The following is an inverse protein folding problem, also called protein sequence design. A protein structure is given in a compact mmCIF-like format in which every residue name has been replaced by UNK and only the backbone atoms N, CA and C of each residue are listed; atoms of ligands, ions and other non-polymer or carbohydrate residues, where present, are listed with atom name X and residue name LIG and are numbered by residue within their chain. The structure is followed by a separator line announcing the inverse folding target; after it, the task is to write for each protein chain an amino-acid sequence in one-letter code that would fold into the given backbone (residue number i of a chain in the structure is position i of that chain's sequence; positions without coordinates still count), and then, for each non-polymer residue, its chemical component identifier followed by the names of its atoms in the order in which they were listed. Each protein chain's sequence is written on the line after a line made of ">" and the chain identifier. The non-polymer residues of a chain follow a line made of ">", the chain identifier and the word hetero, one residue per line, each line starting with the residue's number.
data_IF_776873321612
#
_entry.id   IF_776873321612
#
_cell.length_a   1.000
_cell.length_b   1.000
_cell.length_c   1.000
_cell.angle_alpha   90.00
_cell.angle_beta   90.00
_cell.angle_gamma   90.00
#
_symmetry.space_group_name_H-M   'P 1'
#
loop_
_entity.id
_entity.type
_entity.pdbx_description
1 polymer ?
2 non-polymer ?
3 non-polymer ?
4 non-polymer ?
5 water ?
#
# COMPACT_ATOMS: atom_id res chain seq x y z
N UNK A 1 -4.59 -5.80 21.67
CA UNK A 1 -5.59 -4.79 21.37
C UNK A 1 -5.23 -3.96 20.16
N UNK A 2 -6.13 -3.06 19.75
CA UNK A 2 -5.88 -2.26 18.55
C UNK A 2 -4.56 -1.50 18.55
N UNK A 3 -4.15 -0.92 19.69
CA UNK A 3 -2.91 -0.15 19.68
C UNK A 3 -1.69 -1.03 19.44
N UNK A 4 -1.64 -2.21 20.07
CA UNK A 4 -0.54 -3.14 19.84
C UNK A 4 -0.54 -3.65 18.40
N UNK A 5 -1.71 -4.01 17.88
CA UNK A 5 -1.77 -4.46 16.49
C UNK A 5 -1.35 -3.34 15.54
N UNK A 6 -1.71 -2.10 15.87
CA UNK A 6 -1.28 -0.97 15.05
C UNK A 6 0.23 -0.75 15.12
N UNK A 7 0.89 -1.12 16.23
CA UNK A 7 2.35 -1.10 16.22
C UNK A 7 2.92 -2.07 15.19
N UNK A 8 2.37 -3.27 15.12
CA UNK A 8 2.81 -4.22 14.10
C UNK A 8 2.55 -3.67 12.70
N UNK A 9 1.39 -3.04 12.49
CA UNK A 9 1.11 -2.42 11.20
C UNK A 9 2.13 -1.33 10.87
N UNK A 10 2.48 -0.50 11.86
CA UNK A 10 3.51 0.51 11.63
C UNK A 10 4.85 -0.12 11.27
N UNK A 11 5.18 -1.25 11.89
CA UNK A 11 6.41 -1.95 11.53
C UNK A 11 6.39 -2.45 10.10
N UNK A 12 5.27 -3.03 9.69
CA UNK A 12 5.09 -3.44 8.29
C UNK A 12 5.29 -2.26 7.36
N UNK A 13 4.64 -1.14 7.66
CA UNK A 13 4.73 0.03 6.79
C UNK A 13 6.18 0.50 6.67
N UNK A 14 6.89 0.58 7.80
CA UNK A 14 8.30 0.94 7.76
C UNK A 14 9.09 -0.01 6.87
N UNK A 15 8.83 -1.32 6.99
CA UNK A 15 9.52 -2.27 6.12
C UNK A 15 9.20 -2.03 4.65
N UNK A 16 7.92 -1.80 4.32
CA UNK A 16 7.57 -1.59 2.92
C UNK A 16 8.26 -0.37 2.33
N UNK A 17 8.57 0.63 3.16
CA UNK A 17 9.23 1.85 2.72
C UNK A 17 10.75 1.78 2.80
N UNK A 18 11.32 0.66 3.23
CA UNK A 18 12.74 0.58 3.50
C UNK A 18 13.54 0.18 2.26
N UNK A 19 14.85 0.42 2.33
CA UNK A 19 15.74 0.15 1.21
C UNK A 19 15.66 -1.30 0.78
N UNK A 20 15.43 -2.20 1.74
CA UNK A 20 15.30 -3.63 1.48
C UNK A 20 14.40 -3.93 0.28
N UNK A 21 13.27 -3.23 0.17
CA UNK A 21 12.27 -3.52 -0.85
C UNK A 21 12.19 -2.46 -1.94
N UNK A 22 13.15 -1.53 -1.99
CA UNK A 22 13.00 -0.35 -2.84
C UNK A 22 12.94 -0.71 -4.32
N UNK A 23 13.52 -1.85 -4.73
CA UNK A 23 13.54 -2.18 -6.15
C UNK A 23 12.15 -2.35 -6.74
N UNK A 24 11.19 -2.80 -5.92
CA UNK A 24 9.82 -3.00 -6.37
C UNK A 24 8.79 -2.17 -5.60
N UNK A 25 9.17 -1.51 -4.51
CA UNK A 25 8.22 -0.71 -3.76
C UNK A 25 8.11 0.72 -4.26
N UNK A 26 9.13 1.21 -4.96
CA UNK A 26 9.17 2.62 -5.34
C UNK A 26 7.91 3.13 -6.04
N UNK A 27 7.21 2.38 -6.91
CA UNK A 27 6.01 2.98 -7.52
C UNK A 27 4.97 3.41 -6.50
N UNK A 28 4.93 2.75 -5.35
CA UNK A 28 3.89 2.92 -4.36
C UNK A 28 4.24 3.96 -3.31
N UNK A 29 5.35 4.68 -3.47
CA UNK A 29 5.80 5.63 -2.46
C UNK A 29 4.90 6.86 -2.35
N UNK A 30 4.40 7.38 -3.46
CA UNK A 30 3.67 8.63 -3.49
C UNK A 30 2.42 8.47 -4.33
N UNK A 31 1.44 9.38 -4.21
CA UNK A 31 0.23 9.24 -5.03
C UNK A 31 0.56 9.21 -6.51
N UNK A 32 -0.17 8.38 -7.26
CA UNK A 32 -0.03 8.38 -8.72
C UNK A 32 -0.31 9.78 -9.24
N UNK A 33 0.63 10.34 -9.99
CA UNK A 33 0.45 11.62 -10.67
C UNK A 33 -0.04 11.32 -12.08
N UNK A 34 -1.36 11.20 -12.22
CA UNK A 34 -1.93 10.70 -13.48
C UNK A 34 -1.60 11.62 -14.64
N UNK A 35 -1.65 12.93 -14.41
CA UNK A 35 -1.35 13.89 -15.47
C UNK A 35 0.10 13.79 -15.91
N UNK A 36 1.03 13.69 -14.96
CA UNK A 36 2.44 13.58 -15.30
C UNK A 36 2.73 12.31 -16.09
N UNK A 37 2.02 11.22 -15.78
CA UNK A 37 2.21 9.95 -16.46
C UNK A 37 1.39 9.81 -17.73
N UNK A 38 0.58 10.81 -18.09
CA UNK A 38 -0.26 10.71 -19.27
C UNK A 38 -1.44 9.78 -19.12
N UNK A 39 -1.82 9.44 -17.88
CA UNK A 39 -2.91 8.50 -17.63
C UNK A 39 -4.20 9.29 -17.41
N UNK A 40 -4.73 9.81 -18.52
CA UNK A 40 -5.82 10.77 -18.43
C UNK A 40 -7.16 10.14 -18.10
N UNK A 41 -7.21 8.81 -18.02
CA UNK A 41 -8.40 8.08 -17.59
C UNK A 41 -8.26 7.51 -16.19
N UNK A 42 -7.12 7.72 -15.52
CA UNK A 42 -6.85 7.06 -14.25
C UNK A 42 -7.93 7.37 -13.22
N UNK A 43 -8.30 8.63 -13.08
CA UNK A 43 -9.28 9.01 -12.06
C UNK A 43 -10.71 8.70 -12.47
N UNK A 44 -10.96 8.33 -13.73
CA UNK A 44 -12.25 7.78 -14.10
C UNK A 44 -12.35 6.31 -13.72
N UNK A 45 -11.23 5.60 -13.72
CA UNK A 45 -11.21 4.16 -13.46
C UNK A 45 -10.97 3.86 -11.98
N UNK A 46 -10.12 4.66 -11.33
CA UNK A 46 -9.73 4.46 -9.94
C UNK A 46 -10.46 5.50 -9.10
N UNK A 47 -11.46 5.05 -8.36
CA UNK A 47 -12.29 5.97 -7.60
C UNK A 47 -11.64 6.36 -6.28
N UNK A 48 -10.77 5.49 -5.73
CA UNK A 48 -10.18 5.68 -4.41
C UNK A 48 -8.67 5.46 -4.50
N UNK A 49 -7.92 6.46 -4.95
CA UNK A 49 -6.46 6.33 -4.99
C UNK A 49 -5.88 6.09 -3.60
N UNK A 50 -4.79 5.33 -3.56
CA UNK A 50 -4.07 5.08 -2.31
C UNK A 50 -2.61 4.82 -2.60
N UNK A 51 -1.75 5.13 -1.62
CA UNK A 51 -0.31 4.96 -1.77
C UNK A 51 0.30 4.97 -0.37
N UNK A 52 1.57 4.58 -0.29
CA UNK A 52 2.19 4.40 1.02
C UNK A 52 2.40 5.71 1.78
N UNK A 53 2.64 6.83 1.09
CA UNK A 53 2.77 8.09 1.83
C UNK A 53 1.46 8.49 2.49
N UNK A 54 0.33 8.18 1.85
CA UNK A 54 -0.97 8.46 2.45
C UNK A 54 -1.24 7.54 3.64
N UNK A 55 -0.91 6.25 3.50
CA UNK A 55 -1.01 5.33 4.63
C UNK A 55 -0.16 5.82 5.80
N UNK A 56 1.05 6.29 5.52
CA UNK A 56 1.94 6.75 6.58
C UNK A 56 1.36 7.97 7.29
N UNK A 57 0.86 8.95 6.52
CA UNK A 57 0.25 10.12 7.14
C UNK A 57 -0.94 9.72 8.01
N UNK A 58 -1.77 8.79 7.53
CA UNK A 58 -2.90 8.33 8.32
C UNK A 58 -2.45 7.66 9.61
N UNK A 59 -1.40 6.82 9.54
CA UNK A 59 -0.88 6.19 10.75
C UNK A 59 -0.35 7.24 11.72
N UNK A 60 0.40 8.21 11.21
CA UNK A 60 0.99 9.22 12.07
C UNK A 60 -0.08 10.05 12.76
N UNK A 61 -1.20 10.30 12.08
CA UNK A 61 -2.30 11.10 12.60
C UNK A 61 -3.29 10.28 13.41
N UNK A 62 -3.02 9.00 13.65
CA UNK A 62 -3.92 8.12 14.39
C UNK A 62 -5.28 8.00 13.71
N UNK A 63 -5.29 8.12 12.38
CA UNK A 63 -6.53 7.98 11.64
C UNK A 63 -7.03 6.54 11.66
N UNK A 64 -6.13 5.56 11.57
CA UNK A 64 -6.54 4.16 11.62
C UNK A 64 -6.94 3.77 13.03
N UNK A 65 -8.15 3.22 13.15
CA UNK A 65 -8.64 2.78 14.45
C UNK A 65 -8.24 1.35 14.78
N UNK A 66 -7.95 0.53 13.77
CA UNK A 66 -7.55 -0.84 14.01
C UNK A 66 -6.74 -1.33 12.81
N UNK A 67 -6.19 -2.53 12.97
CA UNK A 67 -5.33 -3.10 11.94
C UNK A 67 -6.11 -3.40 10.67
N UNK A 68 -7.39 -3.76 10.79
CA UNK A 68 -8.18 -4.08 9.61
C UNK A 68 -8.35 -2.85 8.72
N UNK A 69 -8.49 -1.67 9.33
CA UNK A 69 -8.62 -0.44 8.54
C UNK A 69 -7.34 -0.16 7.78
N UNK A 70 -6.20 -0.35 8.43
CA UNK A 70 -4.89 -0.19 7.79
C UNK A 70 -4.74 -1.17 6.63
N UNK A 71 -5.07 -2.44 6.86
CA UNK A 71 -4.87 -3.45 5.82
C UNK A 71 -5.77 -3.19 4.63
N UNK A 72 -6.98 -2.70 4.87
CA UNK A 72 -7.87 -2.40 3.76
C UNK A 72 -7.28 -1.34 2.85
N UNK A 73 -6.61 -0.33 3.42
CA UNK A 73 -5.98 0.71 2.61
C UNK A 73 -4.79 0.16 1.82
N UNK A 74 -3.93 -0.63 2.48
CA UNK A 74 -2.79 -1.21 1.76
C UNK A 74 -3.27 -2.07 0.61
N UNK A 75 -4.29 -2.89 0.85
CA UNK A 75 -4.82 -3.74 -0.20
C UNK A 75 -5.52 -2.95 -1.29
N UNK A 76 -6.18 -1.84 -0.93
CA UNK A 76 -6.78 -0.95 -1.92
C UNK A 76 -5.72 -0.43 -2.88
N UNK A 77 -4.56 -0.04 -2.35
CA UNK A 77 -3.50 0.46 -3.21
C UNK A 77 -3.06 -0.60 -4.23
N UNK A 78 -2.89 -1.85 -3.79
CA UNK A 78 -2.52 -2.91 -4.74
C UNK A 78 -3.65 -3.19 -5.74
N UNK A 79 -4.89 -3.23 -5.24
CA UNK A 79 -6.02 -3.52 -6.11
C UNK A 79 -6.17 -2.47 -7.20
N UNK A 80 -5.89 -1.20 -6.89
CA UNK A 80 -5.95 -0.16 -7.91
C UNK A 80 -5.00 -0.49 -9.05
N UNK A 81 -3.81 -0.97 -8.72
CA UNK A 81 -2.83 -1.34 -9.74
C UNK A 81 -3.32 -2.52 -10.58
N UNK A 82 -3.92 -3.52 -9.92
CA UNK A 82 -4.46 -4.67 -10.64
C UNK A 82 -5.65 -4.28 -11.50
N UNK A 83 -6.39 -3.25 -11.08
CA UNK A 83 -7.57 -2.79 -11.82
C UNK A 83 -7.19 -2.01 -13.07
N UNK A 84 -6.18 -1.14 -12.97
CA UNK A 84 -5.91 -0.20 -14.05
C UNK A 84 -5.09 -0.81 -15.19
N UNK A 85 -4.21 -1.75 -14.88
CA UNK A 85 -3.19 -2.18 -15.83
C UNK A 85 -3.43 -3.60 -16.33
N UNK A 86 -2.96 -3.92 -17.53
CA UNK A 86 -2.95 -5.32 -17.96
C UNK A 86 -2.13 -6.14 -16.99
N UNK A 87 -2.50 -7.40 -16.78
CA UNK A 87 -1.86 -8.19 -15.72
C UNK A 87 -0.39 -8.48 -15.96
N UNK A 88 0.12 -8.35 -17.18
CA UNK A 88 1.53 -8.61 -17.44
C UNK A 88 2.39 -7.36 -17.40
N UNK A 89 1.83 -6.21 -17.01
CA UNK A 89 2.65 -5.00 -16.94
C UNK A 89 3.65 -5.11 -15.79
N UNK A 90 4.85 -4.55 -16.00
CA UNK A 90 5.86 -4.59 -14.94
C UNK A 90 5.38 -3.96 -13.64
N UNK A 91 4.54 -2.92 -13.70
CA UNK A 91 4.08 -2.31 -12.45
C UNK A 91 3.21 -3.28 -11.65
N UNK A 92 2.48 -4.15 -12.34
CA UNK A 92 1.72 -5.18 -11.66
C UNK A 92 2.65 -6.22 -11.04
N UNK A 93 3.72 -6.59 -11.75
CA UNK A 93 4.70 -7.51 -11.18
C UNK A 93 5.30 -6.95 -9.89
N UNK A 94 5.61 -5.66 -9.89
CA UNK A 94 6.09 -5.00 -8.67
C UNK A 94 5.05 -5.00 -7.56
N UNK A 95 3.79 -4.67 -7.90
CA UNK A 95 2.72 -4.73 -6.91
C UNK A 95 2.61 -6.11 -6.28
N UNK A 96 2.65 -7.16 -7.11
CA UNK A 96 2.52 -8.51 -6.57
C UNK A 96 3.65 -8.85 -5.61
N UNK A 97 4.88 -8.47 -5.95
CA UNK A 97 6.01 -8.74 -5.08
C UNK A 97 5.88 -8.00 -3.75
N UNK A 98 5.51 -6.71 -3.80
CA UNK A 98 5.35 -5.97 -2.56
C UNK A 98 4.16 -6.48 -1.76
N UNK A 99 3.09 -6.89 -2.44
CA UNK A 99 1.95 -7.43 -1.70
C UNK A 99 2.31 -8.74 -0.99
N UNK A 100 3.17 -9.57 -1.59
CA UNK A 100 3.63 -10.77 -0.90
C UNK A 100 4.34 -10.41 0.40
N UNK A 101 5.25 -9.43 0.35
CA UNK A 101 5.90 -8.96 1.58
C UNK A 101 4.84 -8.57 2.60
N UNK A 102 3.86 -7.78 2.17
CA UNK A 102 2.84 -7.28 3.09
C UNK A 102 2.02 -8.42 3.69
N UNK A 103 1.48 -9.30 2.84
CA UNK A 103 0.55 -10.32 3.33
C UNK A 103 1.25 -11.31 4.27
N UNK A 104 2.48 -11.70 3.95
CA UNK A 104 3.16 -12.66 4.81
C UNK A 104 3.50 -12.07 6.17
N UNK A 105 3.83 -10.79 6.23
CA UNK A 105 4.10 -10.20 7.54
C UNK A 105 2.82 -9.81 8.27
N UNK A 106 1.78 -9.37 7.54
CA UNK A 106 0.50 -9.11 8.19
C UNK A 106 -0.04 -10.37 8.86
N UNK A 107 0.25 -11.54 8.28
CA UNK A 107 -0.18 -12.81 8.83
C UNK A 107 0.55 -13.16 10.13
N UNK A 108 1.62 -12.45 10.46
CA UNK A 108 2.34 -12.64 11.72
C UNK A 108 1.88 -11.68 12.81
N UNK A 109 0.78 -10.97 12.61
CA UNK A 109 0.30 -10.04 13.62
C UNK A 109 -0.03 -10.76 14.92
N UNK A 110 0.41 -10.25 16.07
CA UNK A 110 -0.04 -10.82 17.35
C UNK A 110 -1.54 -10.65 17.54
N UNK A 111 -2.16 -11.62 18.21
CA UNK A 111 -3.57 -11.47 18.61
C UNK A 111 -3.70 -10.31 19.59
X LIG B 1 5.80 4.87 -12.83
X LIG B 1 7.64 6.52 -13.99
X LIG B 1 4.42 5.83 -10.61
X LIG B 1 0.97 3.23 -13.79
X LIG B 1 0.72 2.85 -16.30
X LIG B 1 2.69 4.04 -15.44
X LIG B 1 -0.35 2.26 -12.00
X LIG B 1 0.68 2.75 -11.09
X LIG B 1 0.55 2.53 -9.71
X LIG B 1 1.54 3.01 -8.87
X LIG B 1 2.64 3.69 -9.40
X LIG B 1 2.78 3.92 -10.77
X LIG B 1 3.98 4.65 -11.22
X LIG B 1 4.69 4.18 -12.35
X LIG B 1 6.24 6.04 -12.20
X LIG B 1 7.67 5.01 -14.30
X LIG B 1 5.54 6.51 -11.09
X LIG B 1 1.77 3.44 -11.60
X LIG B 1 1.67 1.77 -16.85
X LIG B 1 3.60 2.98 -16.11
X LIG B 1 -0.11 2.55 -13.38
X LIG B 1 1.39 3.40 -15.13
X LIG B 1 -1.35 1.66 -11.63
X LIG B 1 7.32 6.74 -12.64
X LIG B 1 6.45 4.35 -13.95
X LIG B 1 1.92 3.66 -12.95
X LIG B 1 2.93 2.32 -17.18
X LIG C 1 12.50 4.78 -10.27
X LIG C 1 12.09 5.46 -11.47
X LIG C 1 13.32 3.60 -10.80
X LIG C 1 13.92 3.05 -9.61
X LIG D 1 -6.85 -3.50 -17.05
X LIG D 1 -7.01 -4.79 -16.44
X LIG D 1 -6.24 -3.82 -18.40
X LIG D 1 -6.79 -5.11 -18.72
X LIG E 1 -9.33 -6.28 3.65
#
# INVERSE_FOLDING_TARGET
>A
GPMEQLKHCNGILKELLSKKHAAYAWPFYKPVDASALGLHDYHDIIKHPMDLSTVKRKMENRDYRDAQEFAADVRLMFSNCYKYNPPDHDVVAMARKLQDVFEFRYAKMPD
>B hetero
1 O6O C10 C13 C17 C20 C22 C26 C02 C03 C04 C05 C06 C07 C08 C09 C11 C14 C16 C18 C23 C25 C27 N21 O01 O12 O15 O19 O24
>C hetero
1 EDO C1 O1 C2 O2
>D hetero
1 EDO C1 O1 C2 O2
>E hetero
1 NA NA
#
